data_IF_553962691581
#
_entry.id   IF_553962691581
#
_cell.length_a   1.000
_cell.length_b   1.000
_cell.length_c   1.000
_cell.angle_alpha   90.00
_cell.angle_beta   90.00
_cell.angle_gamma   90.00
#
_symmetry.space_group_name_H-M   'P 1'
#
loop_
_entity.id
_entity.type
_entity.pdbx_description
1 polymer ?
#
# COMPACT_ATOMS: atom_id res chain seq x y z
N UNK A 1 5.83 -13.33 -8.66
CA UNK A 1 3.78 -13.40 -8.18
C UNK A 1 3.59 -12.29 -8.10
N UNK A 2 2.32 -11.60 -8.98
CA UNK A 2 1.65 -10.45 -8.98
C UNK A 2 0.83 -9.85 -7.43
N UNK A 3 1.62 -8.79 -6.92
CA UNK A 3 0.69 -8.37 -5.25
C UNK A 3 -0.60 -8.58 -5.76
N UNK A 4 -1.55 -9.96 -4.58
CA UNK A 4 -2.52 -9.60 -4.23
C UNK A 4 -2.97 -9.08 -2.96
N UNK A 5 -4.11 -8.34 -2.82
CA UNK A 5 -4.74 -7.71 -1.93
C UNK A 5 -5.21 -8.73 -0.92
N UNK A 6 -4.92 -8.23 0.37
CA UNK A 6 -5.74 -8.87 1.48
C UNK A 6 -7.06 -8.20 2.64
N UNK A 7 -7.74 -8.32 1.66
CA UNK A 7 -9.39 -7.51 2.12
C UNK A 7 -9.99 -8.40 3.20
N UNK A 8 -9.87 -9.76 3.34
CA UNK A 8 -10.49 -10.45 4.66
C UNK A 8 -9.54 -11.37 5.28
N UNK A 9 -9.70 -11.77 6.51
CA UNK A 9 -9.22 -11.97 7.30
C UNK A 9 -8.56 -13.45 7.01
N UNK A 10 -6.87 -13.77 7.60
CA UNK A 10 -6.62 -14.83 7.26
C UNK A 10 -7.18 -15.97 8.10
N UNK A 11 -6.97 -17.22 7.26
CA UNK A 11 -8.07 -18.16 7.98
C UNK A 11 -7.05 -18.49 9.36
N UNK A 12 -8.12 -18.99 10.84
CA UNK A 12 -7.15 -19.82 11.70
C UNK A 12 -5.95 -20.85 11.51
N UNK A 13 -6.16 -21.43 10.40
CA UNK A 13 -4.88 -22.63 9.91
C UNK A 13 -3.82 -21.73 8.88
N UNK A 14 -3.75 -20.54 8.73
CA UNK A 14 -2.66 -20.51 8.01
C UNK A 14 -1.65 -20.03 8.95
N UNK A 15 -0.35 -20.98 8.11
CA UNK A 15 0.58 -20.86 8.69
C UNK A 15 1.84 -19.35 8.87
N UNK A 16 1.18 -18.72 8.70
CA UNK A 16 1.93 -17.32 8.19
C UNK A 16 1.97 -16.70 9.68
N UNK A 17 0.62 -16.78 10.96
CA UNK A 17 -0.02 -16.36 11.42
C UNK A 17 -0.22 -17.40 13.00
N UNK A 18 0.12 -18.48 12.36
CA UNK A 18 0.45 -19.41 13.74
C UNK A 18 1.71 -19.02 14.16
N UNK A 19 2.77 -19.44 15.41
CA UNK A 19 3.71 -19.02 16.26
C UNK A 19 4.50 -20.28 15.60
N UNK A 20 5.74 -20.17 15.59
CA UNK A 20 6.67 -21.19 15.44
C UNK A 20 6.50 -22.34 16.64
N UNK A 21 6.38 -21.89 17.53
CA UNK A 21 6.35 -22.89 19.21
C UNK A 21 5.15 -23.77 18.70
N UNK A 22 4.38 -23.78 17.38
CA UNK A 22 3.23 -24.36 17.23
C UNK A 22 2.92 -25.21 15.65
N UNK A 23 3.85 -25.24 15.43
CA UNK A 23 3.91 -25.97 13.84
C UNK A 23 3.62 -25.14 12.93
N UNK A 24 3.41 -23.15 13.72
CA UNK A 24 3.29 -21.88 12.06
C UNK A 24 4.81 -21.28 11.88
N UNK A 25 4.73 -20.82 10.71
CA UNK A 25 5.77 -19.81 10.73
C UNK A 25 6.34 -18.54 11.36
N UNK A 26 5.57 -17.93 12.20
CA UNK A 26 5.33 -16.24 12.58
C UNK A 26 5.95 -16.57 13.89
N UNK A 27 7.19 -15.83 14.34
CA UNK A 27 8.23 -15.43 15.42
C UNK A 27 7.98 -14.19 16.10
N UNK A 28 6.90 -13.43 15.82
CA UNK A 28 6.75 -12.85 16.63
C UNK A 28 5.88 -13.15 18.20
N UNK A 29 4.97 -12.58 19.02
CA UNK A 29 4.46 -12.88 20.32
C UNK A 29 3.44 -13.73 19.81
N UNK A 30 3.43 -14.57 20.56
CA UNK A 30 2.33 -15.56 20.77
C UNK A 30 1.03 -15.13 21.57
N UNK A 31 -0.29 -14.91 21.00
CA UNK A 31 -1.34 -14.26 21.20
C UNK A 31 -2.45 -15.10 22.66
N UNK A 32 -2.69 -16.23 21.85
CA UNK A 32 -3.51 -16.73 22.30
C UNK A 32 -3.29 -18.71 21.14
N UNK A 33 -3.58 -19.71 22.02
CA UNK A 33 -3.72 -20.96 21.55
C UNK A 33 -2.19 -21.25 20.74
N UNK A 34 -2.40 -20.74 19.65
CA UNK A 34 -1.45 -21.58 18.57
C UNK A 34 -0.76 -19.92 18.00
N UNK A 35 -1.97 -18.73 17.71
CA UNK A 35 -1.84 -17.58 17.15
C UNK A 35 -0.62 -16.69 17.33
N UNK A 36 -0.19 -16.03 16.77
CA UNK A 36 -0.15 -14.85 16.85
C UNK A 36 -0.68 -13.46 16.85
N UNK A 37 -2.13 -13.88 16.37
CA UNK A 37 -3.36 -12.93 16.75
C UNK A 37 -4.32 -12.64 17.79
N UNK A 38 -4.96 -11.69 18.40
CA UNK A 38 -4.79 -10.54 17.34
C UNK A 38 -3.85 -9.85 18.13
N UNK A 39 -3.23 -9.46 17.24
CA UNK A 39 -1.77 -7.97 17.46
C UNK A 39 -1.16 -7.72 15.64
N UNK A 40 -1.14 -6.48 16.01
CA UNK A 40 -0.09 -5.69 15.44
C UNK A 40 0.66 -6.42 14.38
N UNK A 41 1.93 -6.67 15.65
CA UNK A 41 3.33 -7.21 14.78
C UNK A 41 3.07 -8.06 14.54
N UNK A 42 1.95 -9.54 15.11
CA UNK A 42 2.00 -10.43 14.87
C UNK A 42 1.09 -10.39 13.21
N UNK A 43 0.33 -9.87 12.61
CA UNK A 43 -0.54 -9.43 11.95
C UNK A 43 0.72 -9.07 10.86
N UNK A 44 1.42 -7.82 11.00
CA UNK A 44 2.46 -7.81 9.49
C UNK A 44 3.14 -7.78 9.68
N UNK A 45 3.82 -9.23 10.08
CA UNK A 45 4.70 -9.96 10.02
C UNK A 45 4.18 -11.41 9.30
N UNK A 46 3.76 -11.56 9.62
CA UNK A 46 3.03 -12.71 8.66
C UNK A 46 2.51 -12.27 7.60
N UNK A 47 1.77 -11.48 7.32
CA UNK A 47 0.97 -11.00 6.12
C UNK A 47 2.81 -10.05 4.75
N UNK A 48 3.41 -9.85 5.66
CA UNK A 48 4.61 -9.00 5.32
C UNK A 48 5.82 -10.98 4.44
N UNK A 49 5.86 -11.85 5.27
CA UNK A 49 6.01 -13.18 4.90
C UNK A 49 5.47 -13.62 3.83
N UNK A 50 4.02 -13.42 4.06
CA UNK A 50 2.82 -14.49 2.63
C UNK A 50 3.43 -13.43 1.76
N UNK A 51 3.47 -12.34 1.42
CA UNK A 51 4.29 -11.25 0.02
C UNK A 51 5.48 -11.35 -0.52
N UNK A 52 6.29 -11.90 0.73
CA UNK A 52 7.90 -12.00 0.54
C UNK A 52 8.11 -13.04 -0.20
N UNK A 53 7.32 -14.52 0.33
CA UNK A 53 7.85 -16.16 0.18
C UNK A 53 8.84 -16.73 0.76
N UNK A 54 9.09 -15.70 1.84
CA UNK A 54 10.25 -16.40 2.77
C UNK A 54 10.28 -15.31 3.92
N UNK A 55 10.98 -16.20 5.46
CA UNK A 55 10.96 -15.75 6.61
C UNK A 55 11.91 -14.11 6.19
N UNK A 56 10.26 -12.86 7.18
CA UNK A 56 11.83 -11.56 6.52
C UNK A 56 12.43 -11.45 8.15
N UNK A 57 12.92 -10.29 7.81
CA UNK A 57 14.10 -10.18 8.89
C UNK A 57 13.50 -8.63 9.44
N UNK A 58 12.33 -8.77 9.31
CA UNK A 58 11.59 -7.39 10.08
C UNK A 58 11.68 -7.47 12.01
N UNK A 59 11.82 -6.63 12.21
CA UNK A 59 11.44 -6.87 13.83
C UNK A 59 10.13 -7.44 14.41
N UNK A 60 10.48 -7.64 15.14
CA UNK A 60 9.41 -8.24 16.29
C UNK A 60 9.76 -8.22 17.70
N UNK A 61 9.89 -6.88 17.91
CA UNK A 61 9.27 -5.81 18.93
C UNK A 61 8.15 -5.38 18.89
N UNK A 62 8.13 -3.88 19.53
CA UNK A 62 6.67 -3.40 19.38
C UNK A 62 6.90 -2.66 18.29
N UNK A 63 5.68 -2.01 17.60
CA UNK A 63 5.14 -1.37 16.75
C UNK A 63 6.27 -0.03 16.44
N UNK A 64 6.38 0.63 17.52
CA UNK A 64 7.19 1.65 17.24
C UNK A 64 8.45 1.76 17.43
N UNK A 65 9.19 0.62 17.58
CA UNK A 65 10.46 0.37 16.83
C UNK A 65 10.70 -0.33 15.35
N UNK A 66 9.91 -0.26 14.99
CA UNK A 66 10.35 -1.21 13.47
C UNK A 66 10.51 -0.32 12.52
N UNK A 67 10.40 0.94 12.21
CA UNK A 67 10.59 1.66 11.21
C UNK A 67 12.20 1.96 11.48
N UNK A 68 13.01 2.52 12.93
CA UNK A 68 14.07 2.36 13.04
C UNK A 68 14.90 1.40 12.99
N UNK A 69 14.82 -0.03 13.19
CA UNK A 69 15.33 -0.93 13.00
C UNK A 69 16.17 -1.68 11.66
N UNK A 70 17.26 -1.84 12.19
CA UNK A 70 17.97 -2.01 10.97
C UNK A 70 18.21 -3.67 10.37
N UNK A 71 17.43 -3.71 9.94
CA UNK A 71 16.83 -4.92 9.51
C UNK A 71 16.92 -4.92 7.70
N UNK A 72 17.92 -4.41 7.15
CA UNK A 72 18.28 -4.30 5.63
C UNK A 72 16.81 -4.15 4.82
N UNK A 73 15.93 -3.63 5.02
CA UNK A 73 14.66 -3.23 4.13
C UNK A 73 14.65 -1.98 3.92
N UNK A 74 14.44 -1.68 2.68
CA UNK A 74 14.34 0.08 2.05
C UNK A 74 12.96 0.80 2.92
N UNK A 75 12.86 1.88 3.41
CA UNK A 75 11.92 2.45 4.20
C UNK A 75 12.33 3.94 3.46
N UNK A 76 10.92 4.79 3.71
CA UNK A 76 10.84 6.09 2.92
C UNK A 76 9.34 6.38 3.23
N UNK A 77 8.95 7.67 2.73
CA UNK A 77 7.36 8.38 2.97
C UNK A 77 6.44 8.16 1.99
N UNK A 78 6.64 7.24 0.73
CA UNK A 78 5.78 7.14 -0.01
C UNK A 78 4.90 5.75 0.07
N UNK A 79 3.69 5.89 0.12
CA UNK A 79 2.93 4.04 0.08
C UNK A 79 3.48 3.66 -1.18
N UNK A 80 3.02 2.04 -0.55
CA UNK A 80 3.65 1.28 -2.09
C UNK A 80 2.99 -0.01 -1.37
N UNK A 81 2.37 -0.71 -2.32
CA UNK A 81 2.05 -1.82 -1.93
C UNK A 81 2.52 -2.96 -1.43
N UNK A 82 2.42 -3.60 -0.54
CA UNK A 82 2.66 -4.71 0.17
C UNK A 82 3.70 -4.15 1.60
N UNK A 83 4.03 -2.65 1.49
CA UNK A 83 4.79 -1.97 2.64
C UNK A 83 4.15 -2.36 3.82
N UNK A 84 4.95 -2.18 4.98
CA UNK A 84 4.30 -1.93 6.13
C UNK A 84 3.95 -0.28 6.54
N UNK A 85 3.14 -0.13 7.14
CA UNK A 85 2.82 1.16 7.65
C UNK A 85 3.09 1.76 9.09
N UNK A 86 4.27 2.46 9.45
CA UNK A 86 4.20 2.21 10.89
C UNK A 86 4.38 3.68 11.99
N UNK A 87 3.14 3.59 12.99
CA UNK A 87 3.50 4.61 14.01
C UNK A 87 4.06 4.31 15.19
N UNK A 88 4.31 5.35 15.65
CA UNK A 88 4.88 5.27 17.12
C UNK A 88 3.70 6.13 18.35
N UNK A 89 4.04 5.42 19.18
CA UNK A 89 3.09 6.15 20.51
C UNK A 89 3.73 7.04 21.47
N UNK A 90 4.01 8.68 21.32
CA UNK A 90 5.05 9.47 22.26
C UNK A 90 6.14 8.90 21.56
N UNK A 91 7.17 9.10 22.45
CA UNK A 91 8.48 8.93 22.29
C UNK A 91 8.87 7.27 22.13
N UNK A 92 9.87 6.60 20.95
CA UNK A 92 9.95 5.46 20.10
C UNK A 92 10.28 4.69 21.58
N UNK A 93 10.26 3.93 22.33
CA UNK A 93 11.34 2.84 22.75
C UNK A 93 11.13 3.46 24.59
N UNK A 94 9.90 3.98 24.40
CA UNK A 94 9.66 4.70 25.96
C UNK A 94 7.94 3.98 26.27
N UNK A 95 8.23 2.62 27.58
CA UNK A 95 7.32 1.87 27.62
C UNK A 95 5.85 2.43 28.06
N UNK A 96 5.83 3.95 28.77
CA UNK A 96 4.92 4.38 29.37
C UNK A 96 4.03 5.01 28.33
N UNK A 97 4.33 5.48 27.27
CA UNK A 97 3.71 5.97 25.78
C UNK A 97 3.18 5.05 25.41
N UNK A 98 3.38 3.70 25.25
CA UNK A 98 3.17 2.56 24.84
C UNK A 98 3.57 1.76 23.28
N UNK A 99 3.13 0.71 22.80
CA UNK A 99 3.73 0.36 22.14
C UNK A 99 3.77 0.76 20.24
N UNK A 100 3.25 1.87 19.66
CA UNK A 100 2.88 2.09 18.61
C UNK A 100 1.92 1.30 17.71
N UNK A 101 1.91 1.18 16.40
CA UNK A 101 1.30 0.53 15.69
C UNK A 101 1.99 0.35 14.36
N UNK A 102 1.19 -1.13 13.64
CA UNK A 102 1.97 -1.00 11.84
C UNK A 102 0.71 -1.64 11.30
N UNK A 103 0.57 -1.58 10.05
CA UNK A 103 -0.28 -2.42 9.29
C UNK A 103 0.13 -2.48 8.12
N UNK A 104 -0.16 -3.27 7.06
CA UNK A 104 0.64 -3.32 5.58
C UNK A 104 -0.89 -3.06 4.57
N UNK A 105 -0.23 -2.27 3.42
CA UNK A 105 -0.76 -1.51 2.29
C UNK A 105 -1.23 -2.41 1.48
N UNK A 106 -2.51 -2.44 1.68
CA UNK A 106 -3.03 -3.02 0.04
C UNK A 106 -3.81 -2.80 -0.83
N UNK A 107 -3.65 -1.54 -1.03
CA UNK A 107 -4.17 -0.52 -2.19
C UNK A 107 -3.72 0.68 -1.84
N UNK A 108 -2.72 0.99 -3.24
CA UNK A 108 -2.69 2.64 -2.88
C UNK A 108 -3.50 3.14 -4.19
N UNK A 109 -4.50 4.03 -4.07
CA UNK A 109 -5.31 5.06 -4.85
C UNK A 109 -4.24 6.13 -5.67
N UNK A 110 -5.03 6.57 -6.57
CA UNK A 110 -4.71 7.86 -7.46
C UNK A 110 -4.64 8.98 -6.58
N UNK A 111 -5.49 9.15 -5.76
CA UNK A 111 -5.51 10.33 -4.42
C UNK A 111 -4.70 10.32 -3.59
N UNK A 112 -3.57 9.23 -3.77
CA UNK A 112 -2.41 9.45 -2.53
C UNK A 112 -3.27 8.64 -1.25
N UNK A 113 -4.72 8.30 -1.18
CA UNK A 113 -5.34 7.34 -0.38
C UNK A 113 -4.62 5.87 -0.09
N UNK A 114 -4.46 5.51 1.22
CA UNK A 114 -4.21 3.84 0.85
C UNK A 114 -5.13 2.96 1.70
N UNK A 115 -5.52 1.68 1.44
CA UNK A 115 -6.53 0.99 1.84
C UNK A 115 -5.42 -0.08 2.91
N UNK A 116 -5.61 -0.32 4.14
CA UNK A 116 -4.46 -0.80 4.94
C UNK A 116 -4.93 -2.05 5.12
N UNK A 117 -4.70 -3.45 6.11
CA UNK A 117 -4.95 -4.17 6.24
C UNK A 117 -4.13 -4.56 8.03
N UNK A 118 -5.21 -4.73 9.12
CA UNK A 118 -4.40 -4.52 10.15
C UNK A 118 -4.65 -5.71 11.86
N UNK A 119 -4.49 -5.65 12.33
CA UNK A 119 -4.81 -6.69 13.59
C UNK A 119 -4.43 -5.68 14.69
N UNK A 120 -5.19 -5.53 15.85
CA UNK A 120 -5.33 -4.88 16.97
C UNK A 120 -5.63 -5.57 18.37
N UNK A 121 -4.28 -5.59 18.97
CA UNK A 121 -4.06 -6.54 20.48
C UNK A 121 -5.28 -6.25 21.25
N UNK A 122 -5.64 -7.18 21.85
CA UNK A 122 -7.45 -7.04 22.93
C UNK A 122 -8.43 -6.20 21.88
N UNK A 123 -8.29 -6.02 20.70
CA UNK A 123 -9.00 -5.21 19.72
C UNK A 123 -10.05 -6.00 19.17
N UNK A 124 -9.15 -5.87 17.77
CA UNK A 124 -9.72 -6.27 16.78
C UNK A 124 -8.79 -8.17 15.83
N UNK A 125 -9.50 -8.86 15.65
CA UNK A 125 -8.63 -10.03 14.84
C UNK A 125 -8.22 -8.96 13.23
N UNK A 126 -8.96 -8.84 12.76
CA UNK A 126 -8.49 -8.15 11.61
C UNK A 126 -9.66 -6.82 10.87
N UNK A 127 -8.97 -6.23 10.59
CA UNK A 127 -10.04 -5.12 9.59
C UNK A 127 -9.49 -4.73 8.62
N UNK A 128 -9.70 -4.06 7.08
CA UNK A 128 -9.45 -3.06 6.94
C UNK A 128 -9.59 -1.58 7.00
N UNK A 129 -9.08 -0.81 6.44
CA UNK A 129 -8.89 0.72 6.90
C UNK A 129 -8.76 1.49 5.70
N UNK A 130 -9.50 2.62 5.09
CA UNK A 130 -8.62 3.61 4.40
C UNK A 130 -8.23 4.61 4.98
N UNK A 131 -7.00 5.35 4.74
CA UNK A 131 -6.40 6.18 5.41
C UNK A 131 -5.76 6.97 4.21
N UNK A 132 -5.80 8.30 4.47
CA UNK A 132 -5.30 9.75 3.81
C UNK A 132 -4.30 10.67 3.79
N UNK A 133 -3.59 10.86 3.24
CA UNK A 133 -2.68 11.66 3.95
C UNK A 133 -3.22 12.89 4.77
N UNK A 134 -2.48 12.61 6.10
CA UNK A 134 -1.15 12.57 6.58
C UNK A 134 -0.86 11.10 6.93
N UNK A 135 -1.74 10.45 6.68
CA UNK A 135 -1.89 8.83 6.76
C UNK A 135 -2.26 8.97 9.00
N UNK A 136 -2.87 9.72 9.43
CA UNK A 136 -2.51 9.96 10.98
C UNK A 136 -3.82 8.42 11.43
N UNK A 137 -3.86 8.37 12.57
CA UNK A 137 -4.79 7.18 13.13
C UNK A 137 -5.29 7.83 14.42
N UNK A 138 -5.25 8.64 14.71
CA UNK A 138 -5.87 9.49 15.89
C UNK A 138 -4.49 10.24 16.67
N UNK A 139 -4.89 11.27 17.16
CA UNK A 139 -4.00 12.15 18.07
C UNK A 139 -2.52 11.50 18.89
N UNK A 140 -3.17 9.85 19.50
CA UNK A 140 -2.03 9.29 20.17
C UNK A 140 -0.64 9.24 19.27
N UNK A 141 -0.97 8.88 17.86
CA UNK A 141 0.08 7.85 17.08
C UNK A 141 0.53 9.05 16.12
N UNK A 142 2.05 8.95 15.88
CA UNK A 142 3.15 9.70 15.07
C UNK A 142 3.61 8.82 13.51
N UNK A 143 2.74 9.14 12.79
CA UNK A 143 3.42 8.58 11.85
C UNK A 143 4.87 8.30 11.42
N UNK A 144 5.50 6.84 10.86
CA UNK A 144 6.80 7.20 11.49
C UNK A 144 7.40 6.76 9.73
N UNK A 145 6.83 6.78 9.14
CA UNK A 145 6.70 6.25 7.46
C UNK A 145 6.79 4.62 7.25
N UNK A 146 6.93 4.37 5.80
CA UNK A 146 6.80 2.77 5.25
C UNK A 146 8.17 2.02 5.24
N UNK A 147 7.96 0.74 5.18
CA UNK A 147 9.05 -0.05 5.23
C UNK A 147 8.66 -1.09 3.98
N UNK A 148 9.16 -0.84 3.19
CA UNK A 148 9.29 -1.56 1.78
C UNK A 148 9.50 -3.18 1.61
N UNK A 149 8.15 -3.79 1.19
CA UNK A 149 8.55 -5.26 0.90
C UNK A 149 9.02 -5.62 -0.44
N UNK A 150 10.75 -6.08 -1.00
CA UNK A 150 11.41 -6.09 -2.07
C UNK A 150 10.49 -7.03 -2.71
N UNK A 151 9.46 -8.03 -2.49
CA UNK A 151 8.85 -8.98 -3.54
C UNK A 151 8.11 -7.85 -4.04
N UNK A 152 7.23 -6.90 -3.82
CA UNK A 152 5.98 -6.26 -4.70
C UNK A 152 7.28 -4.92 -5.16
N UNK A 153 7.48 -5.36 -6.51
CA UNK A 153 7.76 -3.94 -7.51
C UNK A 153 6.75 -2.69 -7.51
N UNK A 154 7.68 -1.94 -7.37
CA UNK A 154 6.69 -0.52 -7.97
C UNK A 154 5.51 -0.47 -8.53
N UNK A 155 4.70 -0.63 -8.55
CA UNK A 155 3.46 -0.12 -9.84
C UNK A 155 4.58 0.90 -10.51
N UNK A 156 4.53 0.65 -11.64
CA UNK A 156 5.54 1.99 -12.73
C UNK A 156 5.14 2.80 -12.21
N UNK A 157 5.45 4.04 -11.57
CA UNK A 157 4.82 5.57 -11.23
C UNK A 157 4.65 6.06 -13.06
N UNK A 158 3.09 6.50 -13.25
CA UNK A 158 2.85 7.05 -14.19
C UNK A 158 3.40 8.20 -14.75
N UNK A 159 4.07 7.78 -16.00
CA UNK A 159 4.88 8.97 -16.19
C UNK A 159 3.86 10.22 -16.71
N UNK A 160 4.04 11.84 -16.49
CA UNK A 160 3.65 12.55 -16.53
C UNK A 160 3.72 13.34 -18.11
N UNK A 161 2.30 13.75 -18.50
CA UNK A 161 2.38 13.57 -19.95
C UNK A 161 1.88 15.47 -19.74
N UNK A 162 2.10 16.22 -20.80
CA UNK A 162 1.21 17.48 -20.80
C UNK A 162 0.46 17.37 -22.26
N UNK A 163 -1.24 17.37 -21.91
CA UNK A 163 -2.15 17.78 -23.04
C UNK A 163 -1.72 18.82 -23.63
N UNK A 164 -1.48 18.33 -25.24
CA UNK A 164 -1.05 19.52 -26.38
C UNK A 164 -2.54 20.13 -27.46
N UNK A 165 -3.49 19.86 -26.93
CA UNK A 165 -4.99 19.68 -27.36
C UNK A 165 -5.75 19.44 -26.45
N UNK A 166 -7.15 20.26 -26.97
CA UNK A 166 -8.13 19.47 -26.10
C UNK A 166 -8.67 17.88 -26.38
N UNK A 167 -8.66 17.34 -25.54
CA UNK A 167 -8.64 15.63 -25.43
C UNK A 167 -9.62 15.32 -25.03
N UNK A 168 -10.20 14.19 -25.90
CA UNK A 168 -11.38 13.60 -25.26
C UNK A 168 -11.20 12.19 -24.15
N UNK A 169 -11.61 12.47 -22.66
CA UNK A 169 -11.37 11.67 -21.99
C UNK A 169 -12.46 10.76 -22.08
N UNK A 170 -11.52 9.46 -22.37
CA UNK A 170 -13.18 7.90 -22.69
C UNK A 170 -12.77 7.06 -21.71
N UNK A 171 -14.03 5.92 -21.60
CA UNK A 171 -14.24 4.97 -20.58
C UNK A 171 -13.28 4.04 -21.21
N UNK A 172 -12.88 3.75 -22.43
CA UNK A 172 -12.32 2.56 -22.80
C UNK A 172 -11.15 2.94 -24.00
N UNK A 173 -10.17 2.46 -24.59
CA UNK A 173 -8.74 2.70 -25.26
C UNK A 173 -8.97 2.85 -26.22
N UNK A 174 -10.53 3.41 -26.68
CA UNK A 174 -11.27 3.08 -28.79
C UNK A 174 -11.92 4.42 -28.43
N UNK A 175 -12.33 4.57 -30.35
CA UNK A 175 -12.10 5.63 -30.32
C UNK A 175 -13.78 6.53 -30.38
N UNK A 176 -14.68 5.15 -30.25
CA UNK A 176 -16.49 4.84 -30.42
C UNK A 176 -16.66 4.76 -28.55
N UNK A 177 -15.77 4.86 -28.02
CA UNK A 177 -16.33 4.85 -26.40
C UNK A 177 -16.54 5.88 -25.77
N UNK A 178 -17.54 5.69 -25.10
CA UNK A 178 -17.98 7.03 -24.19
C UNK A 178 -17.08 7.93 -23.84
N UNK A 179 -17.66 9.18 -23.85
CA UNK A 179 -16.51 10.35 -23.50
C UNK A 179 -16.93 10.96 -22.16
N UNK A 180 -16.27 10.71 -21.04
CA UNK A 180 -16.46 10.74 -19.84
C UNK A 180 -16.24 12.35 -19.34
N UNK A 181 -15.32 12.88 -20.13
CA UNK A 181 -14.68 14.13 -20.02
C UNK A 181 -14.09 14.87 -20.99
N UNK A 182 -13.35 16.49 -21.31
CA UNK A 182 -12.84 16.42 -22.09
C UNK A 182 -11.70 17.35 -20.90
N UNK A 183 -10.55 16.78 -21.20
CA UNK A 183 -9.17 17.71 -20.75
C UNK A 183 -8.97 18.93 -21.90
N UNK A 184 -7.74 19.70 -21.28
CA UNK A 184 -7.65 20.83 -21.79
C UNK A 184 -6.73 20.60 -22.25
N UNK A 185 -6.58 22.07 -22.37
CA UNK A 185 -4.56 22.11 -23.92
C UNK A 185 -3.79 22.26 -21.93
N UNK A 186 -2.81 22.09 -22.27
CA UNK A 186 -1.95 22.02 -21.25
C UNK A 186 -1.85 21.59 -19.63
N UNK A 187 -3.00 21.10 -19.57
CA UNK A 187 -3.62 19.95 -18.29
C UNK A 187 -2.10 19.28 -18.18
N UNK A 188 -1.07 19.00 -17.15
CA UNK A 188 -0.65 17.54 -16.82
C UNK A 188 -1.17 16.36 -16.39
N UNK A 189 -1.55 14.99 -17.11
CA UNK A 189 -1.93 14.08 -16.66
C UNK A 189 -0.83 13.21 -16.42
N UNK A 190 -0.71 12.20 -15.27
CA UNK A 190 -0.14 11.07 -14.75
C UNK A 190 -0.52 10.14 -15.13
N UNK A 191 0.45 9.12 -15.90
CA UNK A 191 -0.43 7.79 -16.13
C UNK A 191 0.57 6.74 -16.75
N UNK A 192 -0.13 5.78 -17.41
CA UNK A 192 0.41 4.92 -17.66
C UNK A 192 -0.07 4.64 -19.83
N UNK A 193 0.80 4.66 -20.44
CA UNK A 193 0.52 4.46 -21.72
C UNK A 193 0.81 2.96 -21.77
N UNK A 194 -0.68 2.21 -22.46
CA UNK A 194 -0.49 1.19 -23.45
C UNK A 194 0.24 0.67 -24.61
N UNK A 195 0.15 -0.32 -24.82
CA UNK A 195 0.85 -0.45 -26.23
C UNK A 195 0.14 0.13 -27.72
N UNK A 196 -1.02 0.62 -27.37
CA UNK A 196 -1.60 1.18 -28.61
C UNK A 196 -1.75 2.58 -28.30
N UNK A 197 -0.95 2.90 -27.78
CA UNK A 197 -0.97 4.76 -27.72
C UNK A 197 -1.91 5.30 -26.58
N UNK A 198 -2.47 4.94 -25.90
CA UNK A 198 -3.57 5.07 -25.10
C UNK A 198 -3.14 5.51 -23.14
N UNK A 199 -2.99 6.60 -23.07
CA UNK A 199 -2.54 7.01 -21.93
C UNK A 199 -4.06 6.57 -20.46
N UNK A 200 -3.85 5.38 -19.63
CA UNK A 200 -4.44 5.56 -19.14
C UNK A 200 -4.39 6.35 -17.89
N UNK A 201 -5.32 6.92 -17.26
CA UNK A 201 -5.08 7.79 -16.38
C UNK A 201 -6.45 8.25 -15.46
N UNK A 202 -6.30 9.08 -14.32
CA UNK A 202 -7.55 9.51 -13.65
C UNK A 202 -7.49 11.01 -13.55
N UNK A 203 -8.30 12.15 -14.32
CA UNK A 203 -8.73 13.30 -14.27
C UNK A 203 -10.91 13.79 -13.68
N UNK A 204 -10.83 14.71 -12.99
CA UNK A 204 -11.47 14.85 -12.21
C UNK A 204 -12.35 13.73 -11.71
N UNK A 205 -11.40 13.10 -10.45
CA UNK A 205 -12.29 12.13 -9.97
C UNK A 205 -12.80 10.54 -10.36
N UNK A 206 -12.25 10.90 -12.02
CA UNK A 206 -12.74 9.87 -13.29
C UNK A 206 -11.70 8.89 -13.53
N UNK A 207 -11.34 7.42 -13.73
CA UNK A 207 -10.38 6.72 -14.18
C UNK A 207 -11.31 6.45 -15.72
N UNK A 208 -9.70 6.81 -16.77
CA UNK A 208 -10.21 6.70 -18.07
C UNK A 208 -9.08 6.56 -18.63
N UNK A 209 -9.25 6.71 -20.25
CA UNK A 209 -8.19 6.71 -21.51
C UNK A 209 -8.30 8.48 -22.24
N UNK A 210 -6.89 8.65 -22.55
CA UNK A 210 -6.65 9.45 -23.15
C UNK A 210 -5.87 9.29 -24.79
N UNK A 211 -6.34 9.65 -25.77
CA UNK A 211 -4.86 9.04 -27.12
C UNK A 211 -3.77 9.44 -26.64
N UNK A 212 -2.91 9.41 -26.57
CA UNK A 212 -1.27 9.43 -26.98
C UNK A 212 -1.19 9.76 -28.70
N UNK A 213 -1.01 8.39 -29.03
CA UNK A 213 -0.76 8.40 -30.03
C UNK A 213 -1.44 8.13 -31.57
N UNK A 214 -1.29 9.05 -32.42
CA UNK A 214 -1.90 9.19 -33.79
C UNK A 214 -1.57 10.32 -34.82
N UNK A 215 -1.52 10.63 -35.70
CA UNK A 215 -1.29 11.02 -37.04
C UNK A 215 -0.88 12.79 -36.32
N UNK A 216 -1.16 12.96 -35.16
CA UNK A 216 -0.90 14.37 -34.79
C UNK A 216 -0.79 13.86 -33.36
N UNK A 217 0.57 14.05 -32.22
CA UNK A 217 1.13 13.45 -30.89
C UNK A 217 -0.28 14.29 -30.37
N UNK A 218 -0.87 14.27 -28.92
CA UNK A 218 -1.63 14.79 -28.31
C UNK A 218 -1.40 14.99 -26.99
N UNK A 219 -0.54 14.00 -26.68
CA UNK A 219 0.52 14.27 -25.02
C UNK A 219 1.88 13.78 -25.47
N UNK A 220 2.70 14.74 -24.76
CA UNK A 220 4.29 14.88 -24.95
C UNK A 220 4.97 14.49 -23.33
N UNK A 221 5.59 13.42 -22.97
CA UNK A 221 5.99 13.19 -21.61
C UNK A 221 7.13 14.33 -21.55
N UNK A 222 6.68 14.62 -20.36
CA UNK A 222 7.13 16.00 -19.77
C UNK A 222 8.31 15.36 -18.26
#
# INVERSE_FOLDING_TARGET
MKFKPRLSAPAATDKHWIHTSKGGLNSCILISGNSCLPNCVGYAWGRFYEILGKAPKLSRANAEMWFGTKDGYKRGQTPKLGAVICWRKGKAGWASDGAGHVAIVEKVNDDGSIVISESGYKAFRFRTRVLRPPYAIGSAYIFQGFIYNPAVKDAAKGKKYKALGNMKFRAKPDLDSTVLDTVEKGTVLTGTVDKNGWLKTTYNGKTGYVRQKGQKVYCEKV
#
